data_IF_063779097656
#
_entry.id   IF_063779097656
#
_cell.length_a   1.000
_cell.length_b   1.000
_cell.length_c   1.000
_cell.angle_alpha   90.00
_cell.angle_beta   90.00
_cell.angle_gamma   90.00
#
_symmetry.space_group_name_H-M   'P 1'
#
loop_
_entity.id
_entity.type
_entity.pdbx_description
1 polymer ?
#
# COMPACT_ATOMS: atom_id res chain seq x y z
N UNK A 1 -32.97 -11.43 13.69
CA UNK A 1 -32.49 -10.69 12.44
C UNK A 1 -32.37 -9.37 12.88
N UNK A 2 -31.40 -8.79 12.38
CA UNK A 2 -30.96 -7.37 12.57
C UNK A 2 -31.70 -6.13 11.81
N UNK A 3 -32.01 -4.66 12.09
CA UNK A 3 -32.72 -4.22 11.16
C UNK A 3 -31.37 -3.36 10.05
N UNK A 4 -32.68 -2.34 9.74
CA UNK A 4 -32.28 -1.84 7.55
C UNK A 4 -31.26 -0.25 8.13
N UNK A 5 -31.68 -0.01 9.38
CA UNK A 5 -30.94 1.96 9.63
C UNK A 5 -29.56 1.63 9.79
N UNK A 6 -28.47 0.70 9.80
CA UNK A 6 -26.91 1.16 10.23
C UNK A 6 -26.74 1.25 9.25
N UNK A 7 -26.92 1.10 7.39
CA UNK A 7 -25.89 1.31 6.54
C UNK A 7 -25.08 2.86 6.44
N UNK A 8 -25.99 3.66 6.59
CA UNK A 8 -25.66 5.45 5.73
C UNK A 8 -24.72 5.87 7.07
N UNK A 9 -24.46 5.66 8.18
CA UNK A 9 -23.64 6.47 9.22
C UNK A 9 -22.35 6.09 8.81
N UNK A 10 -22.00 4.91 7.94
CA UNK A 10 -20.46 4.32 8.31
C UNK A 10 -19.72 4.49 6.90
N UNK A 11 -20.13 5.48 5.85
CA UNK A 11 -19.32 5.59 4.98
C UNK A 11 -18.73 6.92 5.05
N UNK A 12 -19.31 7.85 5.87
CA UNK A 12 -18.74 8.91 5.48
C UNK A 12 -17.13 9.03 6.90
N UNK A 13 -17.14 8.02 7.10
CA UNK A 13 -15.72 7.78 7.58
C UNK A 13 -14.43 6.81 6.94
N UNK A 14 -14.69 6.48 6.37
CA UNK A 14 -13.86 5.64 5.04
C UNK A 14 -13.12 6.28 4.30
N UNK A 15 -12.99 7.72 4.33
CA UNK A 15 -12.38 8.72 3.04
C UNK A 15 -11.01 9.31 3.76
N UNK A 16 -11.04 8.99 4.98
CA UNK A 16 -10.36 9.77 5.65
C UNK A 16 -8.87 9.60 6.07
N UNK A 17 -8.28 9.11 5.17
CA UNK A 17 -7.16 8.21 5.79
C UNK A 17 -5.57 8.19 4.43
N UNK A 18 -5.87 8.71 3.20
CA UNK A 18 -4.94 9.19 2.08
C UNK A 18 -4.45 10.65 3.09
N UNK A 19 -4.09 11.46 3.84
CA UNK A 19 -3.86 12.53 4.33
C UNK A 19 -2.22 12.19 5.49
N UNK A 20 -2.12 10.85 5.88
CA UNK A 20 -1.32 11.05 6.82
C UNK A 20 0.02 11.42 6.43
N UNK A 21 0.52 11.93 5.34
CA UNK A 21 2.10 12.41 5.22
C UNK A 21 1.86 13.79 5.26
N UNK A 22 0.80 14.72 5.57
CA UNK A 22 0.62 15.82 5.40
C UNK A 22 0.21 16.21 6.68
N UNK A 23 0.00 15.72 7.68
CA UNK A 23 -1.04 16.18 8.66
C UNK A 23 -0.64 16.48 10.22
N UNK A 24 0.98 16.15 10.04
CA UNK A 24 1.10 16.21 11.16
C UNK A 24 2.49 17.78 11.37
N UNK A 25 3.02 18.59 10.24
CA UNK A 25 3.65 19.54 10.13
C UNK A 25 2.84 20.53 10.25
N UNK A 26 2.89 21.63 10.76
CA UNK A 26 2.75 23.34 11.22
C UNK A 26 3.87 23.91 9.86
N UNK A 27 3.87 24.03 8.84
CA UNK A 27 5.04 23.89 7.95
C UNK A 27 4.60 25.70 7.09
N UNK A 28 5.68 25.98 6.86
CA UNK A 28 5.46 27.51 5.73
C UNK A 28 4.90 26.69 4.37
N UNK A 29 4.43 27.71 3.83
CA UNK A 29 3.98 27.17 2.30
C UNK A 29 4.77 27.24 1.24
N UNK A 30 6.51 27.85 1.73
CA UNK A 30 7.11 27.91 0.86
C UNK A 30 7.83 26.14 1.32
N UNK A 31 7.58 25.34 2.54
CA UNK A 31 7.99 24.04 3.12
C UNK A 31 7.23 23.54 2.69
N UNK A 32 5.97 23.30 2.32
CA UNK A 32 5.01 22.27 2.13
C UNK A 32 5.04 22.52 0.86
N UNK A 33 5.66 23.23 -0.24
CA UNK A 33 6.27 22.95 -1.89
C UNK A 33 7.22 22.04 -2.10
N UNK A 34 8.25 22.21 -1.65
CA UNK A 34 9.42 21.52 -1.03
C UNK A 34 9.40 20.24 -0.31
N UNK A 35 8.36 19.85 0.46
CA UNK A 35 8.02 18.85 0.81
C UNK A 35 7.06 17.79 -0.38
N UNK A 36 6.05 18.53 -1.10
CA UNK A 36 5.71 18.41 -2.52
C UNK A 36 6.52 17.51 -3.78
N UNK A 37 7.58 18.32 -3.84
CA UNK A 37 8.69 17.92 -4.69
C UNK A 37 9.45 16.74 -3.97
N UNK A 38 9.63 16.32 -2.61
CA UNK A 38 10.23 15.49 -1.89
C UNK A 38 9.36 14.50 -1.77
N UNK A 39 8.06 14.18 -2.01
CA UNK A 39 7.35 13.32 -1.84
C UNK A 39 7.14 12.59 -3.31
N UNK A 40 7.04 13.06 -4.06
CA UNK A 40 6.64 12.96 -5.33
C UNK A 40 8.25 12.27 -6.31
N UNK A 41 9.32 12.49 -5.45
CA UNK A 41 11.06 11.82 -5.93
C UNK A 41 10.56 10.91 -5.13
N UNK A 42 10.43 10.38 -3.76
CA UNK A 42 10.21 9.34 -2.69
C UNK A 42 9.17 8.66 -3.91
N UNK A 43 8.13 8.74 -4.26
CA UNK A 43 7.22 7.97 -4.95
C UNK A 43 7.58 7.04 -5.95
N UNK A 44 8.49 7.60 -7.04
CA UNK A 44 9.16 7.72 -8.10
C UNK A 44 10.29 6.46 -7.93
N UNK A 45 10.76 6.80 -6.52
CA UNK A 45 12.21 5.63 -6.00
C UNK A 45 11.30 4.44 -5.74
N UNK A 46 9.80 4.57 -5.02
CA UNK A 46 9.21 3.72 -4.71
C UNK A 46 8.83 2.52 -5.76
N UNK A 47 8.47 2.85 -6.46
CA UNK A 47 7.52 2.82 -7.89
C UNK A 47 8.69 2.02 -8.64
N UNK A 48 9.98 2.67 -8.96
CA UNK A 48 10.95 1.60 -9.60
C UNK A 48 11.89 0.38 -8.12
N UNK A 49 11.67 0.54 -7.43
CA UNK A 49 12.16 -0.53 -6.44
C UNK A 49 11.20 -1.75 -6.37
N UNK A 50 9.82 -1.05 -6.73
CA UNK A 50 9.06 -2.27 -6.81
C UNK A 50 8.59 -2.98 -7.94
N UNK A 51 8.91 -2.50 -9.18
CA UNK A 51 8.99 -2.76 -10.61
C UNK A 51 10.58 -3.64 -10.75
N UNK A 52 11.13 -3.49 -9.87
CA UNK A 52 12.58 -4.73 -9.80
C UNK A 52 12.25 -5.52 -9.42
N UNK A 53 11.57 -5.52 -7.94
CA UNK A 53 11.45 -6.82 -6.97
C UNK A 53 10.03 -7.66 -7.38
N UNK A 54 8.95 -7.05 -8.67
CA UNK A 54 8.07 -7.91 -9.54
C UNK A 54 9.11 -8.64 -10.54
N UNK A 55 10.15 -7.88 -11.01
CA UNK A 55 11.07 -8.81 -12.20
C UNK A 55 11.64 -10.03 -11.66
N UNK A 56 12.77 -9.44 -10.40
CA UNK A 56 13.13 -10.90 -9.75
C UNK A 56 12.08 -12.01 -9.27
N UNK A 57 11.64 -11.56 -8.70
CA UNK A 57 10.30 -12.65 -7.93
C UNK A 57 9.46 -13.50 -9.41
N UNK A 58 8.81 -12.97 -9.78
CA UNK A 58 8.11 -13.54 -10.65
C UNK A 58 9.30 -14.12 -11.90
N UNK A 59 10.20 -13.78 -12.35
CA UNK A 59 11.23 -14.80 -12.60
C UNK A 59 11.77 -15.43 -11.66
N UNK A 60 11.61 -15.82 -10.94
CA UNK A 60 12.56 -16.30 -10.13
C UNK A 60 11.22 -17.69 -10.00
N UNK A 61 9.78 -17.51 -9.88
CA UNK A 61 9.08 -18.15 -9.61
C UNK A 61 8.35 -18.65 -11.14
N UNK A 62 8.51 -18.08 -11.89
CA UNK A 62 7.31 -18.50 -13.34
C UNK A 62 8.70 -19.24 -14.38
N UNK A 63 9.76 -18.65 -14.50
CA UNK A 63 10.53 -18.72 -15.51
C UNK A 63 11.35 -20.51 -14.75
N UNK A 64 11.06 -21.28 -15.13
CA UNK A 64 11.61 -22.75 -14.37
C UNK A 64 12.58 -23.84 -15.79
N UNK A 65 12.36 -23.13 -16.83
CA UNK A 65 12.45 -24.14 -17.85
C UNK A 65 13.47 -23.28 -19.15
N UNK A 66 14.40 -23.76 -18.61
CA UNK A 66 15.66 -23.02 -19.56
C UNK A 66 15.87 -23.82 -20.80
N UNK A 67 14.64 -24.29 -21.76
CA UNK A 67 15.02 -25.14 -23.27
C UNK A 67 15.16 -23.99 -24.44
N UNK A 68 14.59 -23.38 -24.16
CA UNK A 68 15.44 -21.96 -25.13
C UNK A 68 15.06 -20.53 -25.10
N UNK A 69 15.44 -19.58 -25.65
CA UNK A 69 15.62 -18.28 -25.88
C UNK A 69 14.89 -17.31 -25.42
N UNK A 70 13.33 -17.91 -25.69
CA UNK A 70 12.08 -17.62 -25.56
C UNK A 70 11.30 -17.81 -24.19
N UNK A 71 11.02 -17.26 -24.16
CA UNK A 71 9.42 -17.09 -22.78
C UNK A 71 8.26 -17.90 -23.68
N UNK A 72 7.71 -19.37 -23.06
CA UNK A 72 7.07 -20.07 -23.15
C UNK A 72 5.61 -19.00 -22.94
N UNK A 73 4.40 -19.69 -23.54
CA UNK A 73 2.95 -19.13 -23.64
C UNK A 73 2.88 -19.00 -21.77
N UNK A 74 2.46 -20.34 -21.48
CA UNK A 74 2.63 -20.53 -19.34
C UNK A 74 3.27 -19.62 -19.12
N UNK A 75 4.44 -19.42 -19.28
CA UNK A 75 5.20 -18.48 -18.16
C UNK A 75 5.13 -17.11 -18.35
N UNK A 76 4.52 -16.67 -20.17
CA UNK A 76 4.00 -15.27 -19.92
C UNK A 76 2.34 -15.08 -19.34
N UNK A 77 1.53 -15.94 -19.18
CA UNK A 77 0.37 -16.17 -18.43
C UNK A 77 0.90 -16.22 -16.63
N UNK A 78 1.78 -16.99 -16.13
CA UNK A 78 2.30 -17.09 -14.98
C UNK A 78 2.78 -15.85 -14.39
N UNK A 79 3.62 -15.30 -15.04
CA UNK A 79 4.04 -13.68 -15.15
C UNK A 79 3.23 -12.38 -15.04
N UNK A 80 1.70 -12.76 -15.81
CA UNK A 80 1.06 -11.82 -15.52
C UNK A 80 0.76 -12.05 -14.31
N UNK A 81 -0.25 -13.61 -14.19
CA UNK A 81 -0.66 -13.42 -12.63
C UNK A 81 0.04 -13.10 -11.81
N UNK A 82 1.41 -13.51 -11.89
CA UNK A 82 2.25 -13.32 -10.42
C UNK A 82 2.04 -11.95 -9.98
N UNK A 83 2.27 -10.73 -11.27
CA UNK A 83 2.52 -9.44 -11.15
C UNK A 83 0.94 -8.81 -10.27
N UNK A 84 -0.32 -9.27 -11.00
CA UNK A 84 -1.49 -9.19 -10.49
C UNK A 84 -1.46 -9.75 -8.98
N UNK A 85 -1.16 -10.48 -8.55
CA UNK A 85 -1.38 -11.26 -7.15
C UNK A 85 -0.47 -10.31 -6.54
N UNK A 86 0.97 -9.94 -6.73
CA UNK A 86 1.75 -9.18 -5.93
C UNK A 86 1.17 -7.90 -5.70
N UNK A 87 0.37 -7.06 -6.71
CA UNK A 87 -0.15 -5.94 -6.50
C UNK A 87 -1.59 -6.45 -5.72
N UNK A 88 -2.34 -7.05 -5.60
CA UNK A 88 -3.68 -7.72 -4.82
C UNK A 88 -2.75 -7.91 -3.30
N UNK A 89 -1.47 -8.63 -3.17
CA UNK A 89 -0.65 -8.74 -2.12
C UNK A 89 -0.64 -7.15 -0.85
N UNK A 90 0.08 -6.29 -1.53
CA UNK A 90 0.51 -5.03 -1.21
C UNK A 90 -0.51 -4.42 -1.09
N UNK A 91 -1.56 -4.18 -1.51
CA UNK A 91 -2.76 -3.79 -1.36
C UNK A 91 -3.54 -3.91 0.21
N UNK A 92 -3.61 -5.55 0.37
CA UNK A 92 -3.96 -6.34 1.14
C UNK A 92 -3.24 -6.16 2.49
N UNK A 93 -1.81 -5.79 2.29
CA UNK A 93 -1.29 -5.77 3.34
C UNK A 93 -1.32 -4.51 3.75
N UNK A 94 -1.09 -3.27 3.18
CA UNK A 94 -1.67 -1.65 3.39
C UNK A 94 -2.37 -1.96 3.79
N UNK A 95 -3.68 -2.33 3.56
CA UNK A 95 -5.32 -2.09 4.43
C UNK A 95 -4.62 -2.42 5.99
N UNK A 96 -4.43 -4.05 6.13
CA UNK A 96 -3.86 -4.69 7.80
C UNK A 96 -3.30 -3.26 7.95
N UNK A 97 -2.17 -3.40 7.99
CA UNK A 97 -1.14 -1.87 8.36
C UNK A 97 -1.69 -0.96 8.73
N UNK A 98 -2.68 -0.38 8.11
CA UNK A 98 -3.68 0.83 8.64
C UNK A 98 -4.10 0.23 10.12
N UNK A 99 -5.14 -0.94 9.93
CA UNK A 99 -5.58 -1.42 10.74
C UNK A 99 -5.06 -1.75 12.24
N UNK A 100 -3.93 -2.38 11.90
CA UNK A 100 -3.25 -2.25 13.03
C UNK A 100 -2.52 -0.76 13.75
N UNK A 101 -1.92 0.01 12.79
CA UNK A 101 -1.71 1.22 13.57
C UNK A 101 -2.34 1.98 13.94
N UNK A 102 -3.88 2.02 13.75
CA UNK A 102 -5.00 2.81 14.41
C UNK A 102 -4.62 2.37 15.72
N UNK A 103 -4.84 0.45 15.85
CA UNK A 103 -4.93 0.11 17.35
C UNK A 103 -3.83 0.28 18.23
N UNK A 104 -2.68 0.25 17.17
CA UNK A 104 -1.54 0.79 18.53
C UNK A 104 -1.59 2.27 18.93
N UNK A 105 -2.07 3.52 18.41
CA UNK A 105 -2.19 4.76 18.50
C UNK A 105 -3.23 4.91 19.72
N UNK A 106 -3.97 3.65 19.15
CA UNK A 106 -5.42 4.17 20.68
C UNK A 106 -5.06 3.78 21.64
N UNK A 107 -3.80 2.47 21.80
CA UNK A 107 -3.46 1.87 22.87
C UNK A 107 -2.61 2.80 23.94
N UNK A 108 -1.98 3.95 22.72
CA UNK A 108 -0.94 4.55 23.52
C UNK A 108 -1.77 5.75 23.89
N UNK A 109 -2.88 6.56 23.33
CA UNK A 109 -3.53 7.08 23.86
C UNK A 109 -4.23 6.51 25.37
N UNK A 110 -4.78 5.38 25.52
CA UNK A 110 -5.34 4.84 26.21
C UNK A 110 -4.34 4.82 27.69
N UNK A 111 -3.04 4.17 27.39
CA UNK A 111 -2.07 4.38 28.19
C UNK A 111 -1.66 5.64 28.95
N UNK A 112 -2.08 7.14 28.82
CA UNK A 112 -1.70 8.40 29.00
C UNK A 112 -2.71 8.68 29.74
N UNK A 113 -3.89 8.04 29.28
CA UNK A 113 -5.16 8.85 30.44
C UNK A 113 -4.57 8.44 31.99
N UNK A 114 -3.70 9.55 32.72
CA UNK A 114 -4.09 9.86 33.93
C UNK A 114 -5.33 9.08 34.86
N UNK A 115 -4.73 8.42 35.69
CA UNK A 115 -6.17 7.18 36.67
C UNK A 115 -6.45 8.53 37.79
#
# INVERSE_FOLDING_TARGET
RPPPHRKEATEAAKMNNMQSLTQGANMSKKEQKEFEHMVQDMMFSEMQEMYIGFVDRCFGKCVNTFRTRKLLSTEKECISNCVAKSLAHIKRVQLRFQEQNQMMNAQAQAAMQPK
#
